data_IF_421672161271
#
_entry.id   IF_421672161271
#
_cell.length_a   1.000
_cell.length_b   1.000
_cell.length_c   1.000
_cell.angle_alpha   90.00
_cell.angle_beta   90.00
_cell.angle_gamma   90.00
#
_symmetry.space_group_name_H-M   'P 1'
#
loop_
_entity.id
_entity.type
_entity.pdbx_description
1 polymer ?
#
# COMPACT_ATOMS: atom_id res chain seq x y z
N UNK A 1 19.70 0.09 27.05
CA UNK A 1 20.46 -1.00 26.93
C UNK A 1 18.87 -1.33 25.78
N UNK A 2 19.51 -1.61 24.50
CA UNK A 2 20.62 -1.73 23.46
C UNK A 2 19.83 -0.82 22.22
N UNK A 3 20.96 -0.77 21.49
CA UNK A 3 20.70 -0.42 19.63
C UNK A 3 20.14 -1.80 19.32
N UNK A 4 19.16 -1.94 18.24
CA UNK A 4 18.65 -2.49 17.56
C UNK A 4 19.48 -2.69 16.63
N UNK A 5 20.30 -4.48 16.48
CA UNK A 5 21.14 -4.76 15.31
C UNK A 5 20.46 -4.36 13.56
N UNK A 6 21.44 -3.62 12.88
CA UNK A 6 21.07 -3.30 11.30
C UNK A 6 20.53 -4.88 11.39
N UNK A 7 19.06 -4.94 10.15
CA UNK A 7 18.20 -6.30 10.28
C UNK A 7 17.91 -6.77 11.40
N UNK A 8 17.08 -6.47 12.34
CA UNK A 8 16.43 -6.74 13.35
C UNK A 8 15.47 -7.52 12.72
N UNK A 9 15.16 -8.73 13.80
CA UNK A 9 13.65 -9.16 12.93
C UNK A 9 12.35 -8.54 13.24
N UNK A 10 12.06 -8.51 12.09
CA UNK A 10 10.83 -7.96 11.96
C UNK A 10 9.69 -8.86 12.06
N UNK A 11 8.57 -8.53 13.33
CA UNK A 11 7.71 -9.57 14.04
C UNK A 11 6.39 -8.14 13.28
N UNK A 12 5.53 -9.09 12.48
CA UNK A 12 4.24 -8.95 12.52
C UNK A 12 3.08 -8.64 13.68
N UNK A 13 3.26 -7.79 13.94
CA UNK A 13 1.95 -6.49 15.29
C UNK A 13 0.39 -7.20 14.58
N UNK A 14 0.16 -6.87 13.84
CA UNK A 14 -1.59 -7.30 13.29
C UNK A 14 -1.44 -6.83 11.88
N UNK A 15 -2.99 -6.96 11.22
CA UNK A 15 -2.95 -6.48 10.08
C UNK A 15 -4.61 -5.82 9.79
N UNK A 16 -5.11 -5.21 8.90
CA UNK A 16 -6.42 -4.79 8.48
C UNK A 16 -6.61 -4.86 6.79
N UNK A 17 -7.98 -5.19 6.71
CA UNK A 17 -8.13 -5.21 5.48
C UNK A 17 -9.57 -4.54 5.41
N UNK A 18 -10.16 -3.90 4.10
CA UNK A 18 -11.51 -3.61 3.96
C UNK A 18 -11.38 -3.69 2.48
N UNK A 19 -13.07 -4.33 1.97
CA UNK A 19 -13.48 -4.71 0.49
C UNK A 19 -14.66 -4.00 0.55
N UNK A 20 -14.96 -3.34 -0.87
CA UNK A 20 -16.02 -2.58 -1.55
C UNK A 20 -16.39 -3.20 -2.19
N UNK A 21 -17.56 -4.19 -1.72
CA UNK A 21 -18.47 -4.90 -2.83
C UNK A 21 -19.21 -4.11 -4.01
N UNK A 22 -19.36 -2.80 -3.69
CA UNK A 22 -20.25 -2.12 -4.90
C UNK A 22 -19.01 -1.50 -5.59
N UNK A 23 -18.00 -2.22 -5.39
CA UNK A 23 -17.10 -1.50 -6.08
C UNK A 23 -15.99 -2.53 -7.02
N UNK A 24 -16.58 -3.48 -6.90
CA UNK A 24 -15.75 -4.94 -7.37
C UNK A 24 -15.44 -5.00 -8.80
N UNK A 25 -16.17 -4.18 -9.38
CA UNK A 25 -15.62 -4.67 -11.22
C UNK A 25 -14.97 -2.95 -11.20
N UNK A 26 -14.59 -2.24 -10.46
CA UNK A 26 -13.56 -0.86 -10.43
C UNK A 26 -12.54 -1.28 -11.32
N UNK A 27 -11.94 -1.95 -10.59
CA UNK A 27 -10.37 -2.29 -11.27
C UNK A 27 -10.47 -3.92 -11.47
N UNK A 28 -10.05 -4.61 -12.65
CA UNK A 28 -10.00 -5.64 -13.10
C UNK A 28 -8.88 -6.18 -13.87
N UNK A 29 -8.73 -7.11 -13.86
CA UNK A 29 -7.72 -8.08 -14.81
C UNK A 29 -8.39 -8.72 -16.03
N UNK A 30 -8.21 -8.42 -16.89
CA UNK A 30 -8.95 -9.68 -17.96
C UNK A 30 -8.06 -9.43 -19.14
N UNK A 31 -8.58 -10.48 -20.13
CA UNK A 31 -7.88 -10.18 -21.39
C UNK A 31 -8.49 -9.45 -22.43
N UNK A 32 -8.06 -8.58 -23.80
CA UNK A 32 -8.92 -7.62 -24.15
C UNK A 32 -8.32 -8.21 -25.72
N UNK A 33 -8.95 -8.96 -26.10
CA UNK A 33 -8.88 -9.90 -27.45
C UNK A 33 -9.06 -8.38 -28.60
N UNK A 34 -10.02 -7.52 -28.46
CA UNK A 34 -10.42 -6.76 -29.44
C UNK A 34 -8.59 -5.60 -29.29
N UNK A 35 -8.30 -5.30 -28.77
CA UNK A 35 -7.09 -4.18 -28.50
C UNK A 35 -5.69 -5.67 -28.75
N UNK A 36 -6.04 -6.37 -29.24
CA UNK A 36 -4.92 -7.63 -29.91
C UNK A 36 -4.11 -8.05 -28.50
N UNK A 37 -4.27 -7.59 -27.02
CA UNK A 37 -3.57 -8.18 -26.23
C UNK A 37 -4.55 -9.33 -25.60
N UNK A 38 -3.56 -10.36 -26.43
CA UNK A 38 -4.45 -11.75 -25.43
C UNK A 38 -3.59 -12.36 -24.43
N UNK A 39 -2.79 -11.44 -23.22
CA UNK A 39 -2.43 -11.35 -22.45
C UNK A 39 -3.26 -10.65 -20.95
N UNK A 40 -3.11 -10.82 -20.07
CA UNK A 40 -3.85 -10.20 -18.76
C UNK A 40 -3.22 -8.83 -18.45
N UNK A 41 -4.34 -7.93 -18.99
CA UNK A 41 -4.32 -6.51 -18.38
C UNK A 41 -4.86 -6.06 -17.61
N UNK A 42 -4.24 -5.07 -16.59
CA UNK A 42 -5.09 -4.38 -15.80
C UNK A 42 -6.21 -2.87 -16.57
N UNK A 43 -7.26 -3.07 -15.67
CA UNK A 43 -8.10 -2.11 -16.55
C UNK A 43 -8.92 -1.43 -15.53
N UNK A 44 -9.12 -0.29 -15.17
CA UNK A 44 -10.22 0.41 -14.58
C UNK A 44 -11.62 0.48 -15.18
N UNK A 45 -12.28 0.50 -15.08
CA UNK A 45 -13.93 0.47 -15.57
C UNK A 45 -14.35 2.01 -15.82
N UNK A 46 -14.35 1.92 -17.01
CA UNK A 46 -14.99 3.39 -17.53
C UNK A 46 -15.68 4.01 -17.08
N UNK A 47 -17.07 3.13 -16.33
CA UNK A 47 -17.84 3.71 -15.65
C UNK A 47 -17.85 3.61 -14.26
N UNK A 48 -17.34 4.22 -13.41
CA UNK A 48 -17.45 4.22 -11.92
C UNK A 48 -15.57 3.67 -11.25
N UNK A 49 -14.60 3.15 -12.22
CA UNK A 49 -13.59 2.54 -11.94
C UNK A 49 -12.97 3.97 -11.50
N UNK A 50 -12.47 5.11 -12.35
CA UNK A 50 -12.24 6.85 -12.03
C UNK A 50 -12.98 7.09 -10.45
N UNK A 51 -13.92 6.95 -10.41
CA UNK A 51 -14.92 7.44 -8.92
C UNK A 51 -14.10 6.33 -7.75
N UNK A 52 -14.19 5.13 -7.67
CA UNK A 52 -13.91 4.55 -7.17
C UNK A 52 -12.41 4.66 -6.24
N UNK A 53 -11.23 4.95 -7.68
CA UNK A 53 -10.10 5.26 -7.74
C UNK A 53 -9.69 7.05 -6.91
N UNK A 54 -10.41 7.61 -7.38
CA UNK A 54 -10.41 9.06 -6.53
C UNK A 54 -11.24 8.89 -5.25
N UNK A 55 -11.76 7.81 -5.06
CA UNK A 55 -12.15 8.24 -3.47
C UNK A 55 -11.94 7.01 -3.16
N UNK A 56 -12.83 5.90 -2.87
CA UNK A 56 -11.99 4.47 -2.03
C UNK A 56 -10.41 4.38 -2.21
N UNK A 57 -10.44 4.60 -3.60
CA UNK A 57 -8.51 4.11 -3.32
C UNK A 57 -7.64 5.52 -2.80
N UNK A 58 -8.04 6.21 -2.94
CA UNK A 58 -6.98 7.85 -2.63
C UNK A 58 -7.58 7.59 -0.91
N UNK A 59 -8.65 7.49 -0.12
CA UNK A 59 -8.90 7.80 1.15
C UNK A 59 -9.12 6.86 2.06
N UNK A 60 -9.21 5.30 1.18
CA UNK A 60 -9.26 4.19 1.88
C UNK A 60 -7.93 3.61 2.75
N UNK A 61 -6.71 3.88 2.01
CA UNK A 61 -5.59 3.49 2.56
C UNK A 61 -5.39 3.91 4.05
N UNK A 62 -5.37 5.35 3.87
CA UNK A 62 -5.46 6.45 5.01
C UNK A 62 -5.95 6.32 6.23
N UNK A 63 -7.48 5.91 6.27
CA UNK A 63 -8.37 5.29 6.96
C UNK A 63 -8.13 4.18 7.78
N UNK A 64 -8.05 3.15 6.85
CA UNK A 64 -6.96 1.80 6.98
C UNK A 64 -6.35 1.77 8.14
N UNK A 65 -4.90 2.56 7.79
CA UNK A 65 -4.12 3.06 8.34
C UNK A 65 -4.11 3.52 9.88
N UNK A 66 -4.79 4.32 9.83
CA UNK A 66 -5.09 5.07 10.96
C UNK A 66 -6.03 4.54 11.80
N UNK A 67 -6.79 3.28 11.57
CA UNK A 67 -7.38 2.32 12.70
C UNK A 67 -6.83 1.06 12.90
N UNK A 68 -5.57 1.29 12.26
CA UNK A 68 -4.53 -0.01 12.44
C UNK A 68 -4.07 0.53 14.13
N UNK A 69 -3.14 1.60 13.22
CA UNK A 69 -2.49 2.45 14.43
C UNK A 69 -3.35 3.07 15.57
N UNK A 70 -4.13 2.90 15.57
CA UNK A 70 -4.69 3.95 16.58
C UNK A 70 -5.11 2.78 17.63
N UNK A 71 -5.53 1.12 17.30
CA UNK A 71 -5.92 0.02 17.74
C UNK A 71 -5.02 -0.38 18.89
N UNK A 72 -3.45 -0.15 18.18
CA UNK A 72 -1.97 -0.43 18.86
C UNK A 72 -1.42 0.60 19.82
N UNK A 73 -2.12 2.26 19.79
CA UNK A 73 -1.57 3.04 20.33
C UNK A 73 -0.09 3.49 20.24
N UNK A 74 0.00 3.36 18.69
CA UNK A 74 1.11 3.97 17.81
C UNK A 74 0.74 5.11 17.53
N UNK A 75 2.05 6.00 16.93
CA UNK A 75 2.03 7.08 16.91
C UNK A 75 2.61 6.97 14.93
N UNK A 76 1.73 7.92 14.05
CA UNK A 76 2.43 8.07 12.37
C UNK A 76 3.41 7.98 12.35
N UNK A 77 4.18 8.89 13.48
CA UNK A 77 5.57 9.64 13.64
C UNK A 77 6.25 8.58 14.39
N UNK A 78 6.26 7.15 14.37
CA UNK A 78 6.68 6.00 14.81
C UNK A 78 6.98 5.29 13.78
N UNK A 79 6.40 5.37 12.66
CA UNK A 79 6.42 4.48 11.40
C UNK A 79 6.90 5.06 10.50
N UNK A 80 7.93 3.93 9.59
CA UNK A 80 7.79 4.13 8.27
C UNK A 80 7.06 3.35 7.07
N UNK A 81 6.73 3.94 6.03
CA UNK A 81 5.36 3.49 5.47
C UNK A 81 6.01 2.88 4.23
N UNK A 82 5.56 2.00 3.75
CA UNK A 82 5.66 1.67 2.34
C UNK A 82 4.64 0.88 1.76
N UNK A 83 4.08 1.83 0.55
CA UNK A 83 2.72 1.75 0.22
C UNK A 83 2.76 0.92 -1.37
N UNK A 84 1.88 0.13 -1.95
CA UNK A 84 1.64 -0.39 -2.68
C UNK A 84 1.99 0.77 -4.15
N UNK A 85 2.78 0.43 -4.99
CA UNK A 85 3.46 1.42 -5.67
C UNK A 85 2.88 2.19 -7.21
N UNK A 86 1.29 2.57 -6.49
CA UNK A 86 0.42 2.84 -7.79
C UNK A 86 0.48 3.49 -8.57
N UNK A 87 0.39 5.24 -8.28
CA UNK A 87 0.74 6.34 -9.10
C UNK A 87 1.47 7.35 -8.28
N UNK A 88 2.11 8.65 -8.71
CA UNK A 88 2.28 9.43 -7.49
C UNK A 88 1.29 10.21 -6.90
N UNK A 89 0.42 10.09 -7.44
CA UNK A 89 -1.27 11.27 -7.22
C UNK A 89 -1.53 10.42 -6.00
N UNK A 90 -1.51 8.66 -6.20
CA UNK A 90 -2.30 8.35 -4.85
C UNK A 90 -1.09 8.08 -3.51
N UNK A 91 -0.07 8.28 -4.02
CA UNK A 91 1.07 7.96 -3.04
C UNK A 91 1.64 9.03 -2.32
N UNK A 92 1.29 10.28 -3.17
CA UNK A 92 1.71 11.35 -2.24
C UNK A 92 0.88 11.78 -1.38
N UNK A 93 -0.68 11.35 -2.12
CA UNK A 93 -2.25 11.67 -0.98
C UNK A 93 -1.72 10.84 0.39
N UNK A 94 -1.76 9.89 -0.02
CA UNK A 94 -1.45 8.45 1.02
C UNK A 94 -0.14 9.21 2.24
N UNK A 95 0.73 9.39 1.95
CA UNK A 95 1.81 9.76 2.69
C UNK A 95 1.95 11.37 3.57
N UNK A 96 0.68 12.01 2.99
CA UNK A 96 0.50 13.25 3.14
C UNK A 96 -1.04 13.19 4.37
N UNK A 97 -1.44 12.29 3.85
CA UNK A 97 -2.89 12.10 5.01
C UNK A 97 -1.92 11.34 6.15
N UNK A 98 -1.19 10.21 5.93
CA UNK A 98 -0.62 9.26 7.14
C UNK A 98 0.23 9.75 7.75
N UNK A 99 1.14 10.53 6.61
CA UNK A 99 2.19 11.43 7.72
C UNK A 99 3.27 10.58 8.31
N UNK A 100 3.69 9.68 7.72
CA UNK A 100 4.64 8.94 8.71
C UNK A 100 6.02 9.41 8.62
N UNK A 101 6.76 9.19 9.56
CA UNK A 101 7.96 9.88 9.69
C UNK A 101 8.95 9.49 8.45
N UNK A 102 8.91 8.42 8.24
CA UNK A 102 9.49 7.89 6.80
C UNK A 102 8.83 6.91 5.92
N UNK A 103 8.90 7.65 4.40
CA UNK A 103 8.17 7.01 2.92
C UNK A 103 9.23 6.15 2.53
N UNK A 104 9.14 5.49 1.97
CA UNK A 104 9.94 4.72 1.28
C UNK A 104 9.33 3.84 0.23
N UNK A 105 9.93 4.27 -1.00
CA UNK A 105 8.99 3.90 -2.39
C UNK A 105 10.31 3.64 -3.48
N UNK A 106 10.08 2.64 -4.02
CA UNK A 106 10.60 2.20 -5.63
C UNK A 106 10.30 2.78 -6.57
N UNK A 107 9.03 3.83 -7.14
CA UNK A 107 8.32 3.48 -8.16
C UNK A 107 8.72 4.58 -9.65
N UNK A 108 9.79 5.44 -8.99
CA UNK A 108 10.71 6.08 -10.37
C UNK A 108 11.51 4.82 -10.94
N UNK A 109 12.05 3.98 -9.83
CA UNK A 109 12.87 2.79 -10.34
C UNK A 109 12.35 1.94 -11.01
N UNK A 110 11.74 1.34 -10.53
CA UNK A 110 10.96 0.22 -10.99
C UNK A 110 9.39 0.15 -11.16
N UNK A 111 8.62 0.95 -11.35
CA UNK A 111 7.22 1.55 -11.71
C UNK A 111 6.02 0.38 -10.97
N UNK A 112 5.15 0.69 -11.23
CA UNK A 112 3.77 -0.32 -10.70
C UNK A 112 4.20 -2.45 -10.72
N UNK A 113 4.87 -2.11 -9.65
CA UNK A 113 4.76 -4.18 -9.88
C UNK A 113 4.14 -5.10 -9.28
N UNK A 114 2.59 -3.76 -9.19
CA UNK A 114 0.97 -4.72 -8.46
C UNK A 114 1.58 -5.58 -6.69
N UNK A 115 1.34 -6.97 -7.27
CA UNK A 115 1.86 -6.87 -5.81
C UNK A 115 3.06 -7.06 -5.10
N UNK A 116 4.22 -7.42 -6.73
CA UNK A 116 5.83 -7.23 -5.65
C UNK A 116 5.91 -6.14 -4.95
N UNK A 117 5.18 -5.08 -5.64
CA UNK A 117 5.42 -3.61 -5.48
C UNK A 117 5.86 -3.42 -3.66
N UNK A 118 5.73 -3.94 -2.66
CA UNK A 118 5.91 -3.63 -1.07
C UNK A 118 6.82 -4.93 -1.10
N UNK A 119 6.75 -5.86 -1.04
CA UNK A 119 8.14 -7.10 -0.77
C UNK A 119 9.46 -6.30 -1.03
N UNK A 120 9.31 -5.79 -2.71
CA UNK A 120 10.56 -5.29 -3.16
C UNK A 120 11.03 -4.45 -2.57
N UNK A 121 10.18 -3.37 -2.36
CA UNK A 121 10.82 -2.02 -1.57
C UNK A 121 11.52 -2.30 -0.32
N UNK A 122 10.10 -3.39 0.36
CA UNK A 122 11.21 -3.80 1.36
C UNK A 122 12.74 -4.51 1.65
N UNK A 123 12.71 -5.52 0.59
CA UNK A 123 13.84 -6.16 0.77
C UNK A 123 14.95 -4.94 0.24
N UNK A 124 14.98 -4.11 -0.56
CA UNK A 124 15.86 -3.46 -0.81
C UNK A 124 15.85 -2.04 0.15
N UNK A 125 15.20 -1.83 1.16
CA UNK A 125 15.13 -1.01 1.84
C UNK A 125 15.54 -1.69 3.62
N UNK A 126 15.07 -2.71 3.96
CA UNK A 126 15.37 -3.47 4.99
C UNK A 126 16.31 -3.20 6.16
N UNK A 127 17.47 -2.58 5.60
CA UNK A 127 18.44 -2.36 6.50
C UNK A 127 18.85 -0.95 6.96
N UNK A 128 17.68 0.00 6.18
CA UNK A 128 17.53 1.02 6.31
C UNK A 128 16.69 1.54 7.46
N UNK A 129 15.49 1.10 7.35
CA UNK A 129 14.46 1.13 8.76
C UNK A 129 15.11 1.73 10.21
N UNK A 130 14.52 3.11 10.26
CA UNK A 130 15.09 3.30 11.78
C UNK A 130 13.94 3.28 12.70
N UNK A 131 12.40 3.35 12.05
CA UNK A 131 11.40 3.90 13.01
C UNK A 131 11.17 2.48 14.11
N UNK A 132 10.02 2.63 15.06
CA UNK A 132 9.89 1.33 15.86
C UNK A 132 9.18 0.41 15.38
N UNK A 133 8.18 1.14 14.18
CA UNK A 133 7.17 0.26 13.14
C UNK A 133 7.59 0.41 11.69
N UNK A 134 6.83 -0.32 11.21
CA UNK A 134 6.80 -0.48 9.59
C UNK A 134 5.55 -0.97 9.20
N UNK A 135 4.56 -0.15 8.33
CA UNK A 135 3.21 0.00 7.83
C UNK A 135 3.80 -0.41 6.41
N UNK A 136 2.99 -1.43 5.76
CA UNK A 136 2.81 -1.85 4.55
C UNK A 136 1.18 -1.50 4.19
N UNK A 137 1.23 -0.86 2.97
CA UNK A 137 -0.36 -0.82 2.78
C UNK A 137 -0.51 -0.66 1.35
N UNK A 138 -1.60 -1.14 0.79
CA UNK A 138 -1.83 -1.46 -0.46
C UNK A 138 -3.55 -1.37 -0.89
N UNK A 139 -4.30 -0.87 -2.19
CA UNK A 139 -4.92 -1.75 -2.62
C UNK A 139 -4.93 -2.51 -3.86
N UNK A 140 -5.44 -3.56 -3.71
CA UNK A 140 -5.50 -4.19 -5.40
C UNK A 140 -6.97 -4.49 -6.16
N UNK A 141 -7.22 -5.27 -6.92
CA UNK A 141 -7.90 -5.36 -7.40
C UNK A 141 -9.45 -6.30 -7.15
N UNK A 142 -11.04 -5.97 -7.56
CA UNK A 142 -11.98 -6.34 -6.58
C UNK A 142 -12.27 -5.13 -5.41
N UNK A 143 -11.52 -4.42 -6.19
CA UNK A 143 -11.73 -2.98 -4.34
C UNK A 143 -11.33 -3.94 -2.68
N UNK A 144 -10.07 -4.49 -3.12
CA UNK A 144 -9.41 -4.63 -2.00
C UNK A 144 -8.29 -3.87 -1.51
N UNK A 145 -8.18 -3.99 0.02
CA UNK A 145 -7.62 -2.63 0.49
C UNK A 145 -6.81 -3.62 1.68
N UNK A 146 -5.53 -3.12 1.67
CA UNK A 146 -4.94 -4.11 3.34
C UNK A 146 -3.53 -3.46 3.37
N UNK A 147 -3.79 -3.39 4.97
CA UNK A 147 -2.18 -2.74 5.74
C UNK A 147 -2.07 -3.91 6.78
N UNK A 148 -0.48 -3.50 7.00
CA UNK A 148 -0.10 -4.20 7.84
C UNK A 148 0.92 -3.82 8.94
N UNK A 149 1.06 -4.11 10.38
CA UNK A 149 1.71 -3.30 11.13
C UNK A 149 2.39 -3.98 11.67
N UNK A 150 4.03 -3.82 11.76
CA UNK A 150 5.23 -4.55 11.84
C UNK A 150 6.02 -3.77 12.86
N UNK A 151 6.62 -4.59 13.63
CA UNK A 151 7.26 -4.24 14.70
C UNK A 151 8.76 -4.28 14.15
N UNK A 152 9.69 -3.26 13.66
CA UNK A 152 10.85 -3.23 13.35
C UNK A 152 12.14 -3.77 14.61
#
# INVERSE_FOLDING_TARGET
VGASEPGGRLVLVDWAADTFSDEYGAMMLGVRPESGLAHPTYGIAPTGGIQAFLTSGMNGPPKLVERLLAKHGVSADEVTLISHQATRKLMDHWAQQIRPREYLDTFEDLGNMVHASMPVTLSRFQRELRTKYLVMVGLGIGAHQLAVLVRV
#
